data_IF_764644079694
#
_entry.id   IF_764644079694
#
_cell.length_a   1.000
_cell.length_b   1.000
_cell.length_c   1.000
_cell.angle_alpha   90.00
_cell.angle_beta   90.00
_cell.angle_gamma   90.00
#
_symmetry.space_group_name_H-M   'P 1'
#
loop_
_entity.id
_entity.type
_entity.pdbx_description
1 polymer ?
#
# COMPACT_ATOMS: atom_id res chain seq x y z
N UNK A 1 -10.22 16.28 -26.22
CA UNK A 1 -8.67 16.66 -25.66
C UNK A 1 -8.86 16.59 -23.99
N UNK A 2 -10.40 16.04 -23.55
CA UNK A 2 -10.41 15.21 -21.64
C UNK A 2 -10.02 14.05 -21.42
N UNK A 3 -10.33 13.05 -22.48
CA UNK A 3 -10.32 11.78 -22.36
C UNK A 3 -8.55 11.31 -22.02
N UNK A 4 -7.73 12.21 -22.18
CA UNK A 4 -6.06 11.84 -21.56
C UNK A 4 -5.79 11.49 -20.52
N UNK A 5 -6.57 12.82 -19.73
CA UNK A 5 -6.27 13.37 -18.46
C UNK A 5 -7.34 12.23 -17.47
N UNK A 6 -8.60 11.88 -18.26
CA UNK A 6 -9.03 10.96 -17.20
C UNK A 6 -8.29 9.52 -16.96
N UNK A 7 -7.52 9.24 -18.78
CA UNK A 7 -6.94 8.12 -18.55
C UNK A 7 -5.87 7.57 -17.70
N UNK A 8 -4.86 9.03 -17.30
CA UNK A 8 -3.65 8.85 -17.03
C UNK A 8 -3.97 9.12 -15.07
N UNK A 9 -5.42 9.59 -14.74
CA UNK A 9 -5.66 8.92 -13.18
C UNK A 9 -6.26 7.97 -13.22
N UNK A 10 -6.91 7.25 -14.08
CA UNK A 10 -7.16 5.92 -13.75
C UNK A 10 -6.21 4.64 -13.80
N UNK A 11 -5.15 4.82 -14.69
CA UNK A 11 -3.93 4.26 -14.62
C UNK A 11 -2.76 4.49 -13.13
N UNK A 12 -3.36 5.60 -12.83
CA UNK A 12 -2.61 5.96 -11.41
C UNK A 12 -3.58 5.16 -9.97
N UNK A 13 -4.55 5.77 -10.32
CA UNK A 13 -5.26 4.21 -9.56
C UNK A 13 -4.85 3.21 -9.35
N UNK A 14 -4.95 2.34 -10.99
CA UNK A 14 -4.57 1.25 -10.84
C UNK A 14 -3.17 0.98 -9.88
N UNK A 15 -1.73 1.98 -10.26
CA UNK A 15 -0.41 1.76 -9.61
C UNK A 15 -0.71 1.46 -8.13
N UNK A 16 -1.32 2.66 -7.84
CA UNK A 16 -2.04 2.50 -6.81
C UNK A 16 -2.54 1.51 -5.49
N UNK A 17 -3.20 0.91 -6.54
CA UNK A 17 -3.89 -0.60 -6.05
C UNK A 17 -3.13 -1.28 -6.09
N UNK A 18 -2.19 -1.51 -7.10
CA UNK A 18 -0.81 -2.64 -7.46
C UNK A 18 -0.20 -2.52 -6.16
N UNK A 19 0.28 -1.12 -5.51
CA UNK A 19 1.23 -0.89 -4.33
C UNK A 19 0.92 -1.29 -3.14
N UNK A 20 -0.82 -1.09 -3.42
CA UNK A 20 -1.42 -1.48 -1.85
C UNK A 20 -1.34 -2.78 -1.66
N UNK A 21 -2.05 -3.69 -2.73
CA UNK A 21 -1.51 -4.83 -2.33
C UNK A 21 -0.09 -5.13 -2.16
N UNK A 22 0.80 -4.92 -2.67
CA UNK A 22 1.99 -5.47 -2.62
C UNK A 22 2.66 -5.55 -1.33
N UNK A 23 2.31 -4.12 -0.69
CA UNK A 23 2.55 -3.98 0.81
C UNK A 23 1.76 -4.78 1.71
N UNK A 24 0.63 -5.45 1.78
CA UNK A 24 -0.23 -6.28 2.36
C UNK A 24 0.65 -7.86 2.11
N UNK A 25 1.04 -8.14 0.77
CA UNK A 25 1.54 -9.31 0.96
C UNK A 25 2.68 -9.01 1.56
N UNK A 26 3.50 -8.03 1.60
CA UNK A 26 4.94 -8.26 2.06
C UNK A 26 4.38 -8.40 3.54
N UNK A 27 3.52 -7.64 4.11
CA UNK A 27 3.04 -7.91 5.76
C UNK A 27 3.12 -9.69 6.12
N UNK A 28 1.98 -9.89 5.04
CA UNK A 28 1.83 -11.22 4.97
C UNK A 28 3.19 -12.35 5.27
N UNK A 29 3.68 -11.69 4.46
CA UNK A 29 5.26 -13.06 4.14
C UNK A 29 6.39 -12.30 5.54
N UNK A 30 6.52 -11.37 5.59
CA UNK A 30 7.44 -10.92 6.90
C UNK A 30 6.95 -12.14 7.86
N UNK A 31 5.45 -11.79 8.42
CA UNK A 31 5.00 -12.38 9.64
C UNK A 31 4.93 -14.29 9.45
N UNK A 32 4.83 -14.88 7.96
CA UNK A 32 4.89 -16.39 7.30
C UNK A 32 5.72 -17.27 8.34
N UNK A 33 5.44 -18.23 8.77
CA UNK A 33 6.36 -19.08 9.77
C UNK A 33 7.16 -18.45 10.53
N UNK A 34 6.57 -17.20 11.49
CA UNK A 34 7.26 -16.61 12.30
C UNK A 34 6.31 -17.28 13.31
N UNK A 35 6.63 -17.51 15.01
CA UNK A 35 5.30 -17.79 16.11
C UNK A 35 5.85 -17.56 17.34
N UNK A 36 5.02 -17.17 18.06
CA UNK A 36 5.88 -16.87 20.00
C UNK A 36 6.31 -15.30 19.88
N UNK A 37 7.29 -15.37 19.99
CA UNK A 37 8.00 -14.14 20.43
C UNK A 37 8.86 -13.53 19.30
N UNK A 38 8.95 -14.48 18.38
CA UNK A 38 9.39 -13.57 16.77
C UNK A 38 8.18 -13.02 16.29
N UNK A 39 7.15 -13.82 16.60
CA UNK A 39 6.33 -13.36 15.53
C UNK A 39 5.40 -12.14 16.23
N UNK A 40 5.38 -11.55 17.64
CA UNK A 40 5.07 -10.36 18.12
C UNK A 40 5.96 -9.35 18.15
N UNK A 41 7.36 -9.45 17.73
CA UNK A 41 8.49 -8.59 17.51
C UNK A 41 8.22 -8.14 16.27
N UNK A 42 7.90 -9.29 15.03
CA UNK A 42 8.10 -8.85 13.37
C UNK A 42 6.64 -8.07 12.93
N UNK A 43 5.76 -8.72 13.85
CA UNK A 43 4.42 -8.50 13.79
C UNK A 43 4.61 -7.04 14.08
N UNK A 44 4.79 -6.14 15.23
CA UNK A 44 4.98 -4.52 15.31
C UNK A 44 5.85 -4.03 14.15
N UNK A 45 6.88 -3.96 14.15
CA UNK A 45 7.85 -3.35 12.92
C UNK A 45 7.15 -3.36 11.57
N UNK A 46 6.52 -4.87 10.94
CA UNK A 46 6.08 -4.97 9.83
C UNK A 46 4.27 -4.04 9.53
N UNK A 47 3.68 -4.19 11.00
CA UNK A 47 3.05 -2.99 11.24
C UNK A 47 2.71 -2.12 10.85
N UNK A 48 4.15 -1.36 12.06
CA UNK A 48 4.19 0.22 11.25
C UNK A 48 4.73 0.67 10.16
N UNK A 49 5.44 -0.70 9.37
CA UNK A 49 6.00 -0.50 8.12
C UNK A 49 4.55 -0.01 7.05
N UNK A 50 3.57 -0.91 7.45
CA UNK A 50 2.47 -1.00 5.94
C UNK A 50 1.45 -0.18 6.62
N UNK A 51 1.52 0.14 7.56
CA UNK A 51 0.27 1.44 8.31
C UNK A 51 1.19 3.09 7.44
N UNK A 52 2.47 2.90 7.49
CA UNK A 52 3.25 4.31 7.21
C UNK A 52 3.02 4.09 5.61
N UNK A 53 2.94 2.99 4.89
CA UNK A 53 2.79 2.93 3.47
C UNK A 53 1.62 3.06 2.78
N UNK A 54 0.10 2.07 3.48
CA UNK A 54 -1.05 2.62 3.47
C UNK A 54 -1.37 4.39 3.65
N UNK A 55 -0.69 4.81 4.36
CA UNK A 55 -1.33 6.57 4.22
C UNK A 55 -0.35 6.82 3.23
N UNK A 56 1.16 7.06 3.18
CA UNK A 56 1.51 7.83 1.74
C UNK A 56 1.07 7.20 0.53
N UNK A 57 0.27 5.86 0.43
CA UNK A 57 -0.87 5.49 -0.55
C UNK A 57 -1.84 6.57 -0.86
N UNK A 58 -2.66 6.49 0.59
CA UNK A 58 -4.27 7.37 0.63
C UNK A 58 -3.66 8.68 0.52
N UNK A 59 -2.85 9.69 0.62
CA UNK A 59 -2.31 11.12 0.42
C UNK A 59 -2.06 11.05 -1.07
N UNK A 60 -1.65 10.13 -2.10
CA UNK A 60 -0.81 10.11 -3.32
C UNK A 60 -2.28 9.54 -4.01
N UNK A 61 -3.09 8.74 -3.42
CA UNK A 61 -4.88 8.42 -3.70
C UNK A 61 -5.67 9.57 -3.85
N UNK A 62 -5.65 10.88 -2.87
CA UNK A 62 -6.49 12.05 -2.61
C UNK A 62 -6.19 12.93 -3.60
N UNK A 63 -4.47 13.01 -4.26
CA UNK A 63 -3.99 14.18 -4.92
C UNK A 63 -4.55 13.52 -6.16
N UNK A 64 -4.59 12.48 -7.01
CA UNK A 64 -5.36 12.47 -8.21
C UNK A 64 -6.47 11.58 -8.27
N UNK A 65 -7.04 11.70 -6.92
CA UNK A 65 -8.76 12.26 -7.50
C UNK A 65 -9.00 13.28 -7.02
N UNK A 66 -8.14 14.13 -6.75
CA UNK A 66 -8.76 15.74 -6.45
C UNK A 66 -7.79 16.15 -7.80
N UNK A 67 -7.16 16.00 -8.52
CA UNK A 67 -6.73 16.80 -9.75
C UNK A 67 -7.01 16.27 -10.57
#
# INVERSE_FOLDING_TARGET
MTTYISDQATRRLAEIEQRERQAWEAYSDDLQGLAGRDYEEAEGESWERLQRTLRELEDERQLVAGA
#
